data_IF_912474653221
#
_entry.id   IF_912474653221
#
_cell.length_a   1.000
_cell.length_b   1.000
_cell.length_c   1.000
_cell.angle_alpha   90.00
_cell.angle_beta   90.00
_cell.angle_gamma   90.00
#
_symmetry.space_group_name_H-M   'P 1'
#
loop_
_entity.id
_entity.type
_entity.pdbx_description
1 polymer ?
#
# COMPACT_ATOMS: atom_id res chain seq x y z
N UNK A 1 -22.16 -43.93 -26.37
CA UNK A 1 -21.32 -43.20 -25.44
C UNK A 1 -20.65 -42.44 -25.66
N UNK A 2 -20.33 -40.78 -25.27
CA UNK A 2 -19.93 -40.07 -25.40
C UNK A 2 -18.45 -39.67 -25.40
N UNK A 3 -18.03 -39.35 -26.77
CA UNK A 3 -16.51 -39.57 -26.57
C UNK A 3 -15.64 -38.73 -25.86
N UNK A 4 -14.53 -39.36 -25.03
CA UNK A 4 -13.85 -38.40 -24.63
C UNK A 4 -13.05 -37.18 -24.98
N UNK A 5 -13.21 -36.91 -26.07
CA UNK A 5 -12.54 -35.85 -26.85
C UNK A 5 -13.60 -34.80 -26.00
N UNK A 6 -14.74 -34.55 -26.27
CA UNK A 6 -15.74 -33.63 -25.57
C UNK A 6 -15.20 -33.47 -24.00
N UNK A 7 -14.49 -34.27 -22.80
CA UNK A 7 -14.50 -33.87 -21.71
C UNK A 7 -13.07 -33.14 -21.76
N UNK A 8 -11.85 -33.68 -22.23
CA UNK A 8 -10.76 -32.75 -22.44
C UNK A 8 -11.04 -31.37 -22.93
N UNK A 9 -12.14 -31.11 -24.42
CA UNK A 9 -12.16 -29.59 -24.05
C UNK A 9 -13.44 -28.61 -23.32
N UNK A 10 -13.98 -29.52 -22.30
CA UNK A 10 -14.79 -28.95 -21.73
C UNK A 10 -13.40 -28.27 -20.10
N UNK A 11 -13.35 -29.36 -19.95
CA UNK A 11 -11.82 -28.95 -18.74
C UNK A 11 -10.35 -27.74 -18.87
N UNK A 12 -10.42 -28.20 -20.31
CA UNK A 12 -9.31 -26.76 -21.27
C UNK A 12 -9.91 -25.57 -20.98
N UNK A 13 -11.36 -25.54 -21.37
CA UNK A 13 -11.91 -24.24 -21.13
C UNK A 13 -12.20 -23.78 -19.64
N UNK A 14 -12.54 -24.49 -18.77
CA UNK A 14 -12.57 -24.03 -17.36
C UNK A 14 -11.20 -23.59 -16.77
N UNK A 15 -10.39 -24.66 -17.18
CA UNK A 15 -9.01 -24.08 -16.85
C UNK A 15 -8.40 -22.61 -17.32
N UNK A 16 -9.16 -22.83 -18.33
CA UNK A 16 -9.04 -21.19 -18.93
C UNK A 16 -9.25 -19.92 -18.19
N UNK A 17 -10.80 -20.36 -17.71
CA UNK A 17 -12.08 -19.17 -17.19
C UNK A 17 -11.43 -19.07 -15.41
N UNK A 18 -10.62 -19.88 -14.90
CA UNK A 18 -10.17 -19.82 -13.40
C UNK A 18 -8.47 -19.40 -13.08
N UNK A 19 -7.86 -19.38 -14.54
CA UNK A 19 -6.59 -18.48 -14.98
C UNK A 19 -6.90 -17.24 -15.19
N UNK A 20 -7.99 -16.73 -15.65
CA UNK A 20 -8.30 -15.35 -16.21
C UNK A 20 -8.89 -14.26 -15.19
N UNK A 21 -10.04 -15.03 -14.66
CA UNK A 21 -10.71 -14.54 -13.58
C UNK A 21 -9.11 -14.31 -12.58
N UNK A 22 -8.25 -15.16 -12.26
CA UNK A 22 -7.21 -14.94 -11.15
C UNK A 22 -6.39 -13.94 -11.56
N UNK A 23 -6.04 -13.62 -12.55
CA UNK A 23 -5.43 -12.58 -13.45
C UNK A 23 -6.45 -11.38 -13.15
N UNK A 24 -7.26 -11.38 -13.37
CA UNK A 24 -8.25 -9.97 -12.93
C UNK A 24 -8.69 -9.75 -11.45
N UNK A 25 -8.70 -10.80 -10.36
CA UNK A 25 -8.55 -10.83 -9.52
C UNK A 25 -7.01 -9.89 -8.63
N UNK A 26 -5.99 -10.38 -9.18
CA UNK A 26 -5.10 -10.19 -8.76
C UNK A 26 -4.89 -8.61 -9.52
N UNK A 27 -4.67 -8.50 -10.81
CA UNK A 27 -4.66 -7.04 -11.14
C UNK A 27 -5.52 -6.12 -10.33
N UNK A 28 -6.72 -6.47 -10.14
CA UNK A 28 -8.08 -5.64 -9.28
C UNK A 28 -6.99 -5.08 -7.75
N UNK A 29 -6.55 -6.29 -7.33
CA UNK A 29 -6.08 -5.99 -5.67
C UNK A 29 -5.05 -5.16 -6.14
N UNK A 30 -4.19 -5.49 -7.07
CA UNK A 30 -2.75 -4.54 -6.89
C UNK A 30 -3.12 -2.80 -7.53
N UNK A 31 -4.36 -2.65 -8.16
CA UNK A 31 -4.94 -1.38 -8.67
C UNK A 31 -5.99 -0.93 -6.86
N UNK A 32 -6.50 -1.77 -6.38
CA UNK A 32 -7.17 -0.87 -5.14
C UNK A 32 -6.03 -0.87 -4.04
N UNK A 33 -4.71 -1.19 -4.17
CA UNK A 33 -3.88 -1.01 -2.96
C UNK A 33 -3.44 0.23 -2.80
N UNK A 34 -3.54 0.96 -4.40
CA UNK A 34 -3.66 2.81 -4.23
C UNK A 34 -2.30 3.49 -4.07
N UNK A 35 -1.01 3.02 -3.65
CA UNK A 35 -0.08 3.83 -3.08
C UNK A 35 1.49 2.93 -3.12
N UNK A 36 1.91 1.87 -4.39
CA UNK A 36 2.85 1.45 -4.62
C UNK A 36 2.75 0.14 -4.98
N UNK A 37 2.82 -0.15 -6.19
CA UNK A 37 3.12 -1.30 -7.08
C UNK A 37 3.20 -2.88 -6.17
N UNK A 38 3.27 -3.81 -6.20
CA UNK A 38 3.74 -5.07 -5.80
C UNK A 38 5.06 -5.02 -5.79
N UNK A 39 6.20 -4.13 -6.40
CA UNK A 39 7.40 -4.21 -7.02
C UNK A 39 8.42 -2.90 -6.23
N UNK A 40 6.93 -1.86 -5.37
CA UNK A 40 8.33 -0.66 -5.43
C UNK A 40 8.27 -0.61 -4.26
N UNK A 41 9.62 -0.15 -4.40
CA UNK A 41 10.48 0.12 -2.78
C UNK A 41 10.34 0.94 -1.92
N UNK A 42 9.38 0.82 -0.96
CA UNK A 42 9.53 1.46 -0.01
C UNK A 42 10.25 1.80 1.60
N UNK A 43 10.41 2.60 1.51
CA UNK A 43 10.99 3.91 2.55
C UNK A 43 9.54 3.91 4.18
N UNK A 44 10.45 3.35 5.15
CA UNK A 44 9.84 3.81 6.41
C UNK A 44 10.07 4.98 6.95
N UNK A 45 9.32 5.39 7.10
CA UNK A 45 9.43 6.81 7.97
C UNK A 45 9.18 7.32 9.52
N UNK A 46 9.51 7.39 10.43
CA UNK A 46 9.05 7.58 11.67
C UNK A 46 9.06 9.34 12.25
N UNK A 47 7.98 9.53 12.50
CA UNK A 47 7.66 11.23 12.39
C UNK A 47 7.20 10.97 14.42
N UNK A 48 7.42 12.12 14.82
CA UNK A 48 7.05 12.30 16.26
C UNK A 48 6.22 13.51 16.15
N UNK A 49 5.09 13.31 16.50
CA UNK A 49 4.06 15.20 16.52
C UNK A 49 3.38 14.84 18.01
N UNK A 50 3.09 16.01 18.47
CA UNK A 50 2.39 16.22 19.60
C UNK A 50 0.71 16.07 19.49
N UNK A 51 0.34 16.00 18.86
CA UNK A 51 -1.11 15.29 18.35
C UNK A 51 -1.65 14.45 16.86
N UNK A 52 -1.97 13.63 16.81
CA UNK A 52 -2.57 12.97 15.30
C UNK A 52 -3.40 13.92 14.71
N UNK A 53 -4.35 14.86 15.83
CA UNK A 53 -5.50 15.81 14.71
C UNK A 53 -6.29 14.87 13.67
N UNK A 54 -6.65 13.46 14.53
CA UNK A 54 -7.79 12.57 13.74
C UNK A 54 -7.01 11.66 12.41
N UNK A 55 -5.92 11.82 12.42
CA UNK A 55 -5.15 11.14 11.75
C UNK A 55 -5.54 10.29 11.70
N UNK A 56 -5.68 9.27 10.45
CA UNK A 56 -6.30 7.60 10.49
C UNK A 56 -5.08 6.73 9.47
N UNK A 57 -5.49 5.17 10.40
CA UNK A 57 -3.99 4.32 9.65
C UNK A 57 -4.26 4.46 8.31
N UNK A 58 -3.82 4.20 7.31
CA UNK A 58 -4.16 4.63 5.88
C UNK A 58 -4.78 5.59 5.24
N UNK A 59 -3.95 6.43 5.95
CA UNK A 59 -4.09 7.57 5.47
C UNK A 59 -3.51 8.31 3.88
N UNK A 60 -3.78 8.76 3.10
CA UNK A 60 -2.51 9.13 1.84
C UNK A 60 -1.63 9.93 2.58
N UNK A 61 -0.21 9.68 2.18
CA UNK A 61 0.91 10.63 2.62
C UNK A 61 1.39 11.66 1.44
N UNK A 62 0.99 12.70 1.60
CA UNK A 62 1.29 13.14 0.56
C UNK A 62 2.75 14.39 0.78
N UNK A 63 3.46 14.48 -0.62
CA UNK A 63 4.55 15.42 -0.95
C UNK A 63 4.50 16.28 -1.46
N UNK A 64 4.35 17.16 -2.05
CA UNK A 64 4.45 18.34 -2.24
C UNK A 64 3.07 18.44 -3.07
N UNK A 65 1.81 17.67 -2.39
CA UNK A 65 0.61 17.78 -3.01
C UNK A 65 0.59 16.65 -3.95
N UNK A 66 1.88 15.66 -4.22
CA UNK A 66 1.39 14.35 -4.86
C UNK A 66 1.41 12.87 -3.85
N UNK A 67 0.59 12.05 -3.99
CA UNK A 67 0.38 10.95 -2.68
C UNK A 67 1.86 10.20 -2.91
N UNK A 68 2.61 10.20 -2.49
CA UNK A 68 3.52 8.97 -2.42
C UNK A 68 3.65 8.17 -1.28
N UNK A 69 2.59 7.93 -0.59
CA UNK A 69 2.21 6.90 0.47
C UNK A 69 1.42 6.52 1.31
N UNK A 70 1.51 5.99 2.42
CA UNK A 70 0.13 5.82 3.08
C UNK A 70 1.13 5.67 4.88
N UNK A 71 -0.29 6.08 5.75
CA UNK A 71 0.06 5.97 6.98
C UNK A 71 -0.33 4.68 7.50
N UNK A 72 1.26 3.73 8.05
CA UNK A 72 0.91 2.74 8.42
C UNK A 72 0.71 2.53 9.96
N UNK A 73 1.01 2.91 10.90
CA UNK A 73 0.31 2.95 11.74
C UNK A 73 0.87 4.49 12.78
N UNK A 74 0.28 4.31 14.06
CA UNK A 74 0.07 5.56 14.94
C UNK A 74 -0.08 4.71 16.00
N UNK A 75 0.63 5.32 17.01
CA UNK A 75 1.30 5.27 18.74
C UNK A 75 1.81 6.15 19.06
N UNK A 76 0.65 6.00 20.36
CA UNK A 76 1.59 6.78 21.57
C UNK A 76 2.71 5.89 21.97
N UNK A 77 3.57 6.74 22.23
CA UNK A 77 4.82 6.11 22.99
C UNK A 77 4.74 6.83 24.20
N UNK A 78 5.03 6.14 25.46
CA UNK A 78 4.44 7.47 26.66
C UNK A 78 6.14 7.68 27.49
N UNK A 79 7.11 7.69 26.75
CA UNK A 79 8.41 8.04 26.69
C UNK A 79 8.69 9.37 26.10
N UNK A 80 7.89 10.34 26.12
CA UNK A 80 8.31 11.43 25.05
C UNK A 80 7.54 12.49 25.44
N UNK A 81 7.36 13.56 26.69
CA UNK A 81 6.73 14.45 26.58
C UNK A 81 6.54 15.10 26.07
N UNK A 82 6.73 15.80 24.50
CA UNK A 82 7.26 17.08 23.95
C UNK A 82 6.21 16.45 22.66
N UNK A 83 6.49 15.10 22.28
CA UNK A 83 6.19 13.90 21.11
C UNK A 83 5.39 12.88 21.52
N UNK A 84 4.18 12.79 22.40
CA UNK A 84 4.22 11.44 22.49
C UNK A 84 3.16 10.78 21.18
N UNK A 85 3.03 11.05 20.00
CA UNK A 85 2.53 10.29 19.05
C UNK A 85 3.46 10.20 17.91
N UNK A 86 4.10 9.05 17.58
CA UNK A 86 4.68 8.11 16.34
C UNK A 86 3.92 7.74 15.51
N UNK A 87 3.96 8.24 14.50
CA UNK A 87 3.48 8.28 13.17
C UNK A 87 4.28 7.86 12.40
N UNK A 88 4.11 6.41 11.89
CA UNK A 88 4.71 5.28 10.71
C UNK A 88 4.17 5.65 9.79
N UNK A 89 5.13 5.92 8.36
CA UNK A 89 4.72 5.52 7.30
C UNK A 89 5.43 5.45 6.13
N UNK A 90 4.79 4.63 5.17
CA UNK A 90 5.30 3.74 4.22
C UNK A 90 4.99 4.95 2.78
N UNK A 91 6.08 5.54 2.49
CA UNK A 91 6.96 6.15 1.31
C UNK A 91 7.89 5.35 -0.19
N UNK A 92 6.96 5.84 -1.06
CA UNK A 92 7.53 4.58 -2.09
C UNK A 92 9.26 5.70 -2.02
N UNK A 93 10.56 4.67 -2.55
CA UNK A 93 11.24 5.04 -2.65
C UNK A 93 11.93 5.74 -3.75
N UNK A 94 10.78 5.90 -4.93
CA UNK A 94 10.93 6.72 -6.27
C UNK A 94 11.07 8.27 -5.69
N UNK A 95 10.56 8.90 -4.79
CA UNK A 95 10.36 10.07 -4.44
C UNK A 95 11.58 10.20 -3.12
N UNK A 96 12.46 8.94 -2.47
CA UNK A 96 13.59 9.45 -1.71
C UNK A 96 14.67 10.47 -2.28
N UNK A 97 14.87 10.93 -2.98
CA UNK A 97 15.45 11.88 -3.64
C UNK A 97 14.79 12.91 -3.06
N UNK A 98 13.66 13.23 -3.34
CA UNK A 98 13.19 14.58 -2.53
C UNK A 98 13.00 14.74 -1.01
N UNK A 99 12.96 13.49 -0.24
CA UNK A 99 13.26 13.44 1.43
C UNK A 99 14.07 13.36 1.76
N UNK A 100 14.41 15.24 1.98
CA UNK A 100 15.71 15.37 3.07
C UNK A 100 15.39 15.13 4.21
N UNK A 101 16.44 15.28 5.27
CA UNK A 101 16.47 14.92 6.65
C UNK A 101 16.22 16.06 7.31
N UNK A 102 15.90 17.18 6.61
CA UNK A 102 15.21 18.52 7.23
C UNK A 102 13.57 18.78 6.64
N UNK A 103 13.36 17.48 6.33
CA UNK A 103 12.07 17.35 5.78
C UNK A 103 11.04 17.37 7.15
N UNK A 104 9.73 18.66 7.22
CA UNK A 104 8.82 18.90 8.75
C UNK A 104 7.72 18.00 8.01
N UNK A 105 7.02 17.32 8.73
CA UNK A 105 5.48 17.07 8.67
C UNK A 105 4.52 17.98 8.55
N UNK A 106 3.44 18.50 7.91
CA UNK A 106 2.25 19.15 8.25
C UNK A 106 0.85 17.99 8.61
N UNK A 107 0.18 18.28 9.38
CA UNK A 107 -1.31 17.34 9.71
C UNK A 107 -1.97 18.21 9.54
#
# INVERSE_FOLDING_TARGET
MPSQKQLKWSQLKVGITVIVASIILTVLGVLMSGTGGLFTRTVILKSYVFDAQGLRVGAPVRLSGVDVGNVKAIQVVPNRPLSPVEIIMKVNRKYDFNLRKDSKIML
#
